data_IF_372268129672
#
_entry.id   IF_372268129672
#
_cell.length_a   1.000
_cell.length_b   1.000
_cell.length_c   1.000
_cell.angle_alpha   90.00
_cell.angle_beta   90.00
_cell.angle_gamma   90.00
#
_symmetry.space_group_name_H-M   'P 1'
#
loop_
_entity.id
_entity.type
_entity.pdbx_description
1 polymer ?
#
# COMPACT_ATOMS: atom_id res chain seq x y z
N UNK A 1 -13.46 34.69 56.84
CA UNK A 1 -14.22 34.65 55.58
C UNK A 1 -12.82 33.98 54.41
N UNK A 2 -13.10 32.36 54.71
CA UNK A 2 -12.16 31.66 54.08
C UNK A 2 -12.30 31.32 52.45
N UNK A 3 -11.72 32.05 51.57
CA UNK A 3 -11.63 31.34 50.08
C UNK A 3 -11.19 29.76 49.90
N UNK A 4 -11.92 28.72 49.05
CA UNK A 4 -11.42 27.45 49.02
C UNK A 4 -10.40 27.68 47.98
N UNK A 5 -9.43 27.22 48.23
CA UNK A 5 -8.16 26.71 47.21
C UNK A 5 -8.88 25.81 46.08
N UNK A 6 -8.73 26.06 45.11
CA UNK A 6 -9.20 25.24 43.82
C UNK A 6 -7.96 24.45 43.31
N UNK A 7 -7.53 23.09 43.26
CA UNK A 7 -7.46 22.07 42.75
C UNK A 7 -7.28 22.24 41.30
N UNK A 8 -5.90 22.24 40.70
CA UNK A 8 -5.66 22.04 39.21
C UNK A 8 -6.58 20.45 39.03
N UNK A 9 -7.20 20.38 37.55
CA UNK A 9 -7.57 19.26 37.36
C UNK A 9 -6.31 18.58 36.41
N UNK A 10 -6.46 17.02 36.80
CA UNK A 10 -5.17 15.98 36.48
C UNK A 10 -5.36 15.82 35.17
N UNK A 11 -4.55 16.31 34.44
CA UNK A 11 -4.62 16.35 32.62
C UNK A 11 -5.05 15.23 32.27
N UNK A 12 -5.93 14.77 31.56
CA UNK A 12 -6.13 13.18 30.89
C UNK A 12 -5.03 12.74 30.09
N UNK A 13 -4.44 11.82 30.94
CA UNK A 13 -3.46 11.09 30.43
C UNK A 13 -4.08 10.54 28.52
N UNK A 14 -2.61 10.95 27.68
CA UNK A 14 -2.72 10.22 26.63
C UNK A 14 -3.39 8.97 26.73
N UNK A 15 -4.55 7.85 26.38
CA UNK A 15 -4.49 6.36 26.23
C UNK A 15 -3.15 5.99 25.65
N UNK A 16 -2.79 4.86 26.25
CA UNK A 16 -1.32 4.23 25.74
C UNK A 16 -1.78 4.28 24.25
N UNK A 17 -0.60 4.33 23.22
CA UNK A 17 -1.10 3.84 21.82
C UNK A 17 -0.91 2.86 21.61
N UNK A 18 -1.88 2.21 21.20
CA UNK A 18 -1.63 0.57 21.06
C UNK A 18 -1.05 0.06 19.73
N UNK A 19 -0.06 -1.27 20.34
CA UNK A 19 0.83 -1.72 19.10
C UNK A 19 -0.13 -2.55 17.98
N UNK A 20 -0.14 -2.29 17.28
CA UNK A 20 -0.19 -3.10 15.98
C UNK A 20 0.95 -3.39 15.27
N UNK A 21 0.78 -4.72 15.21
CA UNK A 21 1.79 -5.44 14.12
C UNK A 21 1.15 -6.35 13.21
N UNK A 22 1.86 -5.50 11.82
CA UNK A 22 1.15 -5.76 10.53
C UNK A 22 1.95 -7.43 10.51
N UNK A 23 1.33 -8.05 10.07
CA UNK A 23 2.66 -9.82 9.55
C UNK A 23 1.74 -9.88 8.29
N UNK A 24 3.20 -10.08 7.79
CA UNK A 24 3.10 -10.51 6.09
C UNK A 24 4.01 -12.15 6.09
N UNK A 25 3.28 -13.20 5.55
CA UNK A 25 3.29 -14.63 5.67
C UNK A 25 3.62 -14.72 4.45
N UNK A 26 4.99 -14.70 3.50
CA UNK A 26 5.44 -15.33 2.41
C UNK A 26 6.16 -16.47 2.31
N UNK A 27 5.78 -16.87 1.94
CA UNK A 27 6.73 -18.73 1.90
C UNK A 27 7.55 -18.51 0.55
N UNK A 28 8.43 -19.60 0.74
CA UNK A 28 9.66 -19.70 -0.64
C UNK A 28 8.82 -20.77 -1.34
N UNK A 29 7.61 -21.85 -1.14
CA UNK A 29 7.24 -22.42 -1.91
C UNK A 29 6.09 -22.17 -2.71
N UNK A 30 5.86 -21.41 -3.57
CA UNK A 30 4.68 -21.09 -4.22
C UNK A 30 4.77 -22.11 -5.04
N UNK A 31 3.05 -22.53 -5.39
CA UNK A 31 3.10 -24.22 -6.48
C UNK A 31 2.77 -23.23 -7.81
N UNK A 32 1.70 -22.10 -7.34
CA UNK A 32 1.54 -21.37 -9.31
C UNK A 32 2.42 -21.32 -10.14
N UNK A 33 3.34 -19.69 -8.78
CA UNK A 33 4.18 -19.09 -9.60
C UNK A 33 5.27 -19.13 -9.05
N UNK A 34 6.37 -20.03 -9.33
CA UNK A 34 7.43 -19.88 -9.18
C UNK A 34 8.15 -18.49 -8.52
N UNK A 35 8.69 -18.52 -7.56
CA UNK A 35 8.73 -17.52 -5.99
C UNK A 35 7.74 -16.36 -6.58
N UNK A 36 6.60 -16.69 -6.53
CA UNK A 36 5.55 -15.63 -6.45
C UNK A 36 6.01 -14.44 -5.57
N UNK A 37 6.13 -14.12 -4.40
CA UNK A 37 6.45 -13.25 -3.47
C UNK A 37 7.65 -12.31 -3.98
N UNK A 38 8.46 -12.70 -4.71
CA UNK A 38 9.18 -12.22 -5.20
C UNK A 38 9.34 -11.36 -6.95
N UNK A 39 8.28 -12.42 -6.87
CA UNK A 39 7.54 -11.55 -8.74
C UNK A 39 7.60 -9.92 -8.74
N UNK A 40 8.02 -9.39 -9.78
CA UNK A 40 7.60 -8.00 -9.78
C UNK A 40 6.47 -7.75 -10.75
N UNK A 41 5.62 -6.42 -9.69
CA UNK A 41 4.85 -6.26 -10.58
C UNK A 41 5.22 -4.43 -9.96
N UNK A 42 5.25 -3.75 -11.39
CA UNK A 42 5.51 -2.79 -11.99
C UNK A 42 7.08 -2.39 -11.31
N UNK A 43 7.38 -3.02 -11.90
CA UNK A 43 8.81 -3.09 -10.99
C UNK A 43 9.51 -3.79 -9.95
N UNK A 44 8.66 -3.52 -8.75
CA UNK A 44 8.66 -3.70 -7.41
C UNK A 44 7.63 -5.43 -7.00
N UNK A 45 8.39 -6.04 -6.06
CA UNK A 45 8.08 -7.24 -5.91
C UNK A 45 7.24 -7.67 -4.94
N UNK A 46 6.37 -8.68 -4.64
CA UNK A 46 5.22 -8.29 -4.45
C UNK A 46 5.01 -8.17 -2.40
N UNK A 47 6.00 -8.84 -1.82
CA UNK A 47 6.09 -8.71 -0.67
C UNK A 47 6.88 -7.33 -0.21
N UNK A 48 7.51 -6.72 -0.95
CA UNK A 48 8.16 -5.34 -1.08
C UNK A 48 6.60 -4.38 -1.11
N UNK A 49 5.94 -4.59 -2.24
CA UNK A 49 4.79 -3.94 -2.35
C UNK A 49 4.11 -3.75 -1.05
N UNK A 50 3.47 -5.23 -0.76
CA UNK A 50 2.96 -5.05 1.22
C UNK A 50 3.47 -4.63 2.43
N UNK A 51 5.27 -4.64 2.30
CA UNK A 51 5.64 -4.10 3.21
C UNK A 51 5.58 -2.82 3.30
N UNK A 52 5.84 -1.80 1.86
CA UNK A 52 5.49 -0.33 1.86
C UNK A 52 4.34 0.01 2.15
N UNK A 53 3.22 -0.52 2.07
CA UNK A 53 2.04 -0.20 2.16
C UNK A 53 1.28 -0.53 3.40
N UNK A 54 2.37 -1.49 4.61
CA UNK A 54 1.85 -1.21 6.21
C UNK A 54 3.22 -0.51 6.96
N UNK A 55 4.11 -0.34 6.15
CA UNK A 55 5.21 0.58 6.36
C UNK A 55 4.43 2.25 6.81
N UNK A 56 3.67 2.44 5.24
CA UNK A 56 3.18 3.81 5.03
C UNK A 56 1.79 4.07 6.02
N UNK A 57 1.35 3.27 6.53
CA UNK A 57 0.00 3.12 7.57
C UNK A 57 -0.04 4.01 8.70
N UNK A 58 -0.57 4.75 8.98
CA UNK A 58 -0.72 5.07 10.27
C UNK A 58 -0.59 5.19 11.81
N UNK A 59 -1.80 3.60 11.62
CA UNK A 59 -1.87 2.59 12.58
C UNK A 59 -0.89 1.91 13.22
N UNK A 60 -0.15 1.31 12.28
CA UNK A 60 0.68 0.54 12.11
C UNK A 60 1.90 1.05 12.85
N UNK A 61 2.31 0.15 13.94
CA UNK A 61 3.81 0.73 14.96
C UNK A 61 5.08 -0.27 14.19
N UNK A 62 4.84 -1.58 13.68
CA UNK A 62 5.57 -2.53 13.50
C UNK A 62 4.91 -3.59 12.11
N UNK A 63 6.38 -3.61 11.29
CA UNK A 63 6.28 -4.55 10.44
C UNK A 63 6.81 -5.74 10.46
N UNK A 64 6.14 -6.88 10.57
CA UNK A 64 6.98 -8.42 10.55
C UNK A 64 6.58 -9.11 8.85
N UNK A 65 8.19 -9.73 7.94
CA UNK A 65 7.78 -10.38 7.12
C UNK A 65 7.84 -12.24 7.56
N UNK A 66 7.05 -12.73 7.87
CA UNK A 66 7.33 -13.96 8.15
C UNK A 66 7.68 -14.87 7.21
N UNK A 67 8.88 -15.57 6.41
CA UNK A 67 9.53 -16.59 5.60
C UNK A 67 10.28 -17.45 5.93
N UNK A 68 10.51 -18.49 5.21
CA UNK A 68 11.44 -19.29 5.06
C UNK A 68 12.25 -19.50 4.47
N UNK A 69 12.27 -18.29 3.12
CA UNK A 69 13.12 -18.19 2.27
C UNK A 69 14.25 -16.71 2.49
N UNK A 70 15.12 -17.33 1.94
CA UNK A 70 16.43 -16.11 2.29
C UNK A 70 16.21 -14.94 1.48
N UNK A 71 16.15 -15.07 0.26
CA UNK A 71 16.15 -14.41 -0.70
C UNK A 71 14.56 -13.51 -0.60
N UNK A 72 13.76 -13.79 -0.38
CA UNK A 72 12.60 -12.84 0.35
C UNK A 72 12.65 -12.34 1.49
N UNK A 73 13.62 -12.73 2.57
CA UNK A 73 14.03 -12.35 3.99
C UNK A 73 14.65 -10.85 3.36
N UNK A 74 15.89 -11.05 2.71
CA UNK A 74 17.02 -10.29 1.68
C UNK A 74 15.45 -8.87 1.40
N UNK A 75 14.37 -9.28 0.61
CA UNK A 75 14.14 -8.06 0.08
C UNK A 75 13.40 -7.47 0.41
N UNK A 76 12.46 -8.11 1.75
CA UNK A 76 11.51 -7.86 2.60
C UNK A 76 12.44 -6.70 3.93
N UNK A 77 14.00 -6.93 4.33
CA UNK A 77 14.88 -6.10 5.00
C UNK A 77 15.01 -4.76 4.49
N UNK A 78 15.44 -5.06 3.12
CA UNK A 78 15.72 -3.49 1.89
C UNK A 78 14.38 -2.95 2.22
N UNK A 79 13.20 -3.36 2.08
CA UNK A 79 11.68 -2.77 1.65
C UNK A 79 11.66 -2.06 3.49
N UNK A 80 12.53 -2.36 4.56
CA UNK A 80 12.12 -2.02 5.52
C UNK A 80 11.66 -2.67 6.77
N UNK A 81 11.33 -4.01 6.27
CA UNK A 81 10.52 -5.03 7.77
C UNK A 81 11.39 -5.82 8.34
N UNK A 82 11.03 -5.92 9.35
CA UNK A 82 11.19 -7.15 10.54
C UNK A 82 11.24 -8.14 9.91
N UNK A 83 12.23 -9.02 10.11
CA UNK A 83 12.14 -10.78 9.22
C UNK A 83 11.86 -11.59 10.60
N UNK A 84 10.82 -12.75 10.83
CA UNK A 84 10.68 -13.96 11.63
C UNK A 84 11.11 -14.74 10.67
N UNK A 85 12.34 -15.50 10.76
CA UNK A 85 12.31 -16.99 9.98
C UNK A 85 11.27 -17.81 10.54
N UNK A 86 10.50 -18.43 9.72
CA UNK A 86 9.85 -19.58 10.09
C UNK A 86 10.14 -20.99 10.13
N UNK A 87 9.75 -21.79 10.96
CA UNK A 87 10.31 -22.82 11.36
C UNK A 87 9.88 -23.85 10.18
N UNK A 88 10.16 -24.96 9.78
CA UNK A 88 9.97 -25.87 8.86
C UNK A 88 8.67 -26.67 8.79
N UNK A 89 8.49 -26.84 10.10
CA UNK A 89 7.01 -27.72 10.69
C UNK A 89 5.38 -26.96 10.40
N UNK A 90 5.75 -25.17 10.36
CA UNK A 90 5.10 -24.25 10.11
C UNK A 90 5.14 -24.01 8.67
N UNK A 91 6.09 -24.32 7.32
CA UNK A 91 6.61 -23.66 6.26
C UNK A 91 5.55 -24.25 5.14
N UNK A 92 5.71 -25.50 4.98
CA UNK A 92 4.47 -26.37 4.74
C UNK A 92 3.42 -26.00 4.11
N UNK A 93 2.72 -27.00 3.19
CA UNK A 93 1.73 -26.78 2.05
C UNK A 93 0.48 -27.04 3.05
N UNK A 94 0.61 -27.53 4.19
CA UNK A 94 -0.51 -27.78 5.16
C UNK A 94 -0.84 -26.64 5.78
N UNK A 95 0.51 -26.09 6.64
CA UNK A 95 0.43 -24.76 6.99
C UNK A 95 -0.14 -23.70 7.04
N UNK A 96 -1.37 -23.38 8.06
CA UNK A 96 -2.19 -22.34 7.87
C UNK A 96 -1.41 -20.91 7.73
N UNK A 97 -1.83 -19.86 7.28
CA UNK A 97 -1.68 -18.46 7.85
C UNK A 97 -1.67 -17.78 9.12
N UNK A 98 -2.41 -18.39 9.88
CA UNK A 98 -2.89 -17.77 11.21
C UNK A 98 -1.70 -18.65 12.12
N UNK A 99 -1.38 -19.81 11.81
CA UNK A 99 -0.50 -20.35 12.67
C UNK A 99 1.53 -19.64 12.13
N UNK A 100 1.48 -19.20 11.21
CA UNK A 100 2.54 -18.12 10.82
C UNK A 100 2.47 -16.69 10.94
N UNK A 101 1.40 -16.19 11.48
CA UNK A 101 1.10 -14.98 12.22
C UNK A 101 1.36 -15.14 14.24
N UNK A 102 0.75 -16.24 14.34
CA UNK A 102 1.27 -15.94 15.57
C UNK A 102 2.44 -16.50 16.19
N UNK A 103 3.36 -17.47 15.44
CA UNK A 103 4.70 -17.58 15.65
C UNK A 103 5.57 -16.26 14.98
N UNK A 104 5.19 -15.32 14.45
CA UNK A 104 5.60 -14.31 14.20
C UNK A 104 5.44 -12.96 15.16
N UNK A 105 4.08 -12.44 15.57
CA UNK A 105 3.76 -12.14 16.91
C UNK A 105 4.51 -12.53 17.62
N UNK A 106 4.94 -14.27 18.23
CA UNK A 106 5.47 -14.62 19.71
C UNK A 106 7.19 -14.36 19.66
N UNK A 107 7.38 -14.09 18.27
CA UNK A 107 8.62 -14.12 17.92
C UNK A 107 9.20 -12.32 18.04
N UNK A 108 8.04 -11.89 17.98
CA UNK A 108 8.49 -10.40 17.64
C UNK A 108 8.34 -9.43 19.21
N UNK A 109 7.07 -10.17 20.12
CA UNK A 109 7.29 -9.66 21.29
C UNK A 109 8.28 -10.31 22.61
N UNK A 110 8.32 -11.36 21.91
CA UNK A 110 9.89 -11.84 22.51
C UNK A 110 11.06 -10.92 22.38
N UNK A 111 11.28 -10.31 21.65
CA UNK A 111 12.49 -9.89 20.77
C UNK A 111 12.54 -7.93 21.33
N UNK A 112 11.38 -7.60 21.88
CA UNK A 112 10.76 -6.54 21.55
C UNK A 112 10.57 -5.95 23.11
N UNK A 113 10.30 -7.12 24.40
CA UNK A 113 9.96 -7.60 25.18
C UNK A 113 8.44 -6.40 25.80
N UNK A 114 7.51 -6.21 24.27
CA UNK A 114 6.54 -5.56 24.95
C UNK A 114 5.27 -6.46 24.26
N UNK A 115 3.90 -6.70 24.42
CA UNK A 115 2.77 -6.96 24.15
C UNK A 115 2.68 -6.25 22.69
N UNK A 116 2.01 -6.68 21.57
CA UNK A 116 0.86 -6.73 20.65
C UNK A 116 -0.60 -6.54 20.48
N UNK A 117 -0.99 -5.27 20.83
CA UNK A 117 -2.80 -5.48 20.88
C UNK A 117 -3.36 -5.41 19.76
N UNK A 118 -2.54 -5.11 18.74
CA UNK A 118 -3.37 -5.68 17.56
C UNK A 118 -2.65 -6.44 16.71
N UNK A 119 -3.05 -7.47 15.56
CA UNK A 119 -2.53 -8.21 14.53
C UNK A 119 -3.13 -8.08 13.87
N UNK A 120 -2.48 -7.90 12.23
CA UNK A 120 -2.53 -7.75 11.26
C UNK A 120 -2.21 -8.67 10.19
N UNK A 121 -2.87 -9.63 9.69
CA UNK A 121 -2.74 -10.38 8.86
C UNK A 121 -2.41 -9.73 7.25
N UNK A 122 -1.57 -9.42 6.62
CA UNK A 122 -1.23 -8.94 5.27
C UNK A 122 -0.79 -9.95 4.09
N UNK A 123 -1.84 -9.88 2.91
CA UNK A 123 -1.00 -11.16 2.32
C UNK A 123 -0.46 -10.44 1.04
N UNK A 124 1.06 -10.70 0.96
CA UNK A 124 1.63 -9.95 -0.35
C UNK A 124 0.69 -9.95 -1.67
N UNK A 125 -0.07 -11.68 -1.56
CA UNK A 125 -0.35 -11.66 -3.04
C UNK A 125 -1.32 -10.52 -3.50
N UNK A 126 -1.80 -10.09 -2.87
CA UNK A 126 -2.92 -8.66 -3.27
C UNK A 126 -1.77 -7.48 -4.12
N UNK A 127 -1.52 -7.19 -4.95
CA UNK A 127 -0.37 -6.24 -5.59
C UNK A 127 -0.96 -5.19 -5.63
N UNK A 128 -2.48 -4.86 -5.19
CA UNK A 128 -2.85 -3.29 -5.09
C UNK A 128 -3.95 -3.30 -3.47
N UNK A 129 -3.08 -3.46 -2.63
CA UNK A 129 -3.18 -3.13 -1.68
C UNK A 129 -2.82 -2.18 -1.13
N UNK A 130 -3.95 -1.18 -0.31
CA UNK A 130 -2.68 0.23 -0.04
C UNK A 130 -2.83 0.76 1.53
N UNK A 131 -2.16 1.65 1.86
CA UNK A 131 -1.96 1.92 2.90
C UNK A 131 -3.22 2.65 3.29
N UNK A 132 -4.74 2.96 2.91
CA UNK A 132 -5.74 3.23 3.24
C UNK A 132 -6.93 1.58 3.76
N UNK A 133 -6.53 0.77 2.65
CA UNK A 133 -6.80 -0.49 3.15
C UNK A 133 -6.62 -0.91 4.83
N UNK A 134 -5.40 -1.33 4.61
CA UNK A 134 -4.43 -1.33 5.43
C UNK A 134 -4.73 -0.72 7.08
N UNK A 135 -4.49 0.86 7.23
CA UNK A 135 -5.24 1.47 8.48
C UNK A 135 -6.99 1.07 8.74
N UNK A 136 -7.75 1.29 7.73
CA UNK A 136 -9.06 1.31 7.78
C UNK A 136 -9.10 -0.33 8.88
N UNK A 137 -8.55 -1.40 8.44
CA UNK A 137 -8.51 -2.85 9.36
C UNK A 137 -8.05 -2.60 10.53
N UNK A 138 -6.97 -1.79 10.54
CA UNK A 138 -6.19 -1.44 11.68
C UNK A 138 -6.75 -0.62 12.63
N UNK A 139 -7.39 0.65 12.34
CA UNK A 139 -8.32 1.25 13.25
C UNK A 139 -9.27 0.71 13.52
N UNK A 140 -10.29 -0.45 12.79
CA UNK A 140 -11.36 -0.62 13.27
C UNK A 140 -11.44 -1.60 13.99
N UNK A 141 -10.28 -1.99 14.39
CA UNK A 141 -10.03 -2.79 15.56
C UNK A 141 -9.34 -2.52 17.27
N UNK A 142 -8.28 -1.51 16.30
CA UNK A 142 -7.81 -0.55 17.63
C UNK A 142 -8.50 0.28 18.17
N UNK A 143 -9.41 1.09 17.68
CA UNK A 143 -10.76 1.88 17.90
C UNK A 143 -11.57 1.12 18.82
N UNK A 144 -11.11 -0.17 19.78
CA UNK A 144 -12.14 -1.12 20.66
C UNK A 144 -13.63 -1.45 19.43
N UNK A 145 -13.91 -0.49 18.25
CA UNK A 145 -15.67 -0.99 17.99
C UNK A 145 -15.60 -2.65 17.65
N UNK A 146 -14.83 -3.54 17.02
CA UNK A 146 -14.28 -4.72 16.77
C UNK A 146 -13.27 -5.17 17.59
N UNK A 147 -14.23 -6.91 17.17
CA UNK A 147 -12.69 -7.69 17.95
C UNK A 147 -11.79 -8.35 16.38
N UNK A 148 -12.49 -8.16 15.24
CA UNK A 148 -12.05 -8.39 13.77
C UNK A 148 -12.31 -7.16 12.67
N UNK A 149 -11.31 -7.53 11.70
CA UNK A 149 -11.73 -6.55 10.97
C UNK A 149 -11.32 -7.55 9.26
N UNK A 150 -11.97 -7.46 8.35
CA UNK A 150 -11.22 -7.45 7.13
C UNK A 150 -11.80 -6.42 5.66
N UNK A 151 -10.92 -7.00 5.08
CA UNK A 151 -10.91 -5.94 3.57
C UNK A 151 -12.26 -6.63 2.56
N UNK A 152 -13.18 -6.05 2.16
CA UNK A 152 -14.43 -6.21 1.72
C UNK A 152 -14.54 -5.42 0.45
N UNK A 153 -15.09 -6.59 -1.35
CA UNK A 153 -15.03 -5.27 -2.13
C UNK A 153 -16.51 -5.27 -2.36
N UNK A 154 -17.66 -4.01 -2.70
CA UNK A 154 -18.86 -4.24 -3.66
C UNK A 154 -19.05 -5.28 -4.92
N UNK A 155 -19.70 -6.66 -4.74
CA UNK A 155 -19.80 -7.23 -5.83
C UNK A 155 -21.31 -7.94 -6.56
N UNK A 156 -21.38 -7.52 -7.61
CA UNK A 156 -22.70 -7.63 -8.19
C UNK A 156 -22.91 -8.76 -9.29
N UNK A 157 -21.95 -9.53 -8.60
CA UNK A 157 -22.30 -10.92 -9.74
C UNK A 157 -23.10 -12.12 -9.07
N UNK A 158 -24.03 -12.83 -9.95
CA UNK A 158 -24.45 -13.66 -9.74
C UNK A 158 -23.72 -15.23 -9.56
N UNK A 159 -23.64 -15.64 -8.50
CA UNK A 159 -22.93 -16.70 -8.40
C UNK A 159 -23.54 -17.76 -8.69
N UNK A 160 -22.96 -18.79 -9.20
CA UNK A 160 -23.63 -20.10 -9.32
C UNK A 160 -22.88 -21.73 -9.04
N UNK A 161 -23.40 -22.67 -8.42
CA UNK A 161 -22.58 -23.97 -8.21
C UNK A 161 -22.88 -24.95 -8.82
N UNK A 162 -21.70 -25.68 -8.92
CA UNK A 162 -22.29 -26.96 -9.68
C UNK A 162 -22.34 -28.32 -8.55
N UNK A 163 -23.85 -28.66 -9.02
CA UNK A 163 -24.14 -29.82 -7.81
C UNK A 163 -23.51 -31.46 -7.53
N UNK A 164 -22.50 -31.01 -9.08
CA UNK A 164 -21.50 -32.59 -8.75
C UNK A 164 -20.31 -31.78 -8.18
N UNK A 165 -20.26 -30.78 -7.56
CA UNK A 165 -19.24 -30.47 -6.46
C UNK A 165 -19.20 -30.50 -5.14
N UNK A 166 -20.79 -30.54 -4.88
CA UNK A 166 -21.14 -31.29 -3.50
C UNK A 166 -21.05 -32.47 -3.12
N UNK A 167 -20.75 -33.85 -3.88
CA UNK A 167 -20.77 -34.93 -3.64
C UNK A 167 -19.39 -35.37 -3.45
N UNK A 168 -18.17 -34.31 -3.75
CA UNK A 168 -17.02 -34.51 -3.39
C UNK A 168 -16.79 -34.15 -2.29
N UNK A 169 -17.11 -33.06 -1.53
CA UNK A 169 -16.88 -32.50 -0.18
C UNK A 169 -17.75 -32.91 0.62
N UNK A 170 -18.75 -34.52 0.51
CA UNK A 170 -19.88 -35.03 1.28
C UNK A 170 -18.91 -36.04 1.93
N UNK A 171 -18.05 -37.06 0.72
CA UNK A 171 -17.52 -37.89 1.08
C UNK A 171 -16.33 -37.76 1.53
N UNK A 172 -15.19 -36.32 1.64
CA UNK A 172 -14.60 -35.96 2.04
C UNK A 172 -14.42 -35.67 3.59
N UNK A 173 -16.11 -35.36 4.40
CA UNK A 173 -16.31 -35.00 5.07
C UNK A 173 -16.62 -36.41 6.38
N UNK A 174 -16.94 -37.36 5.46
CA UNK A 174 -17.15 -38.59 6.33
C UNK A 174 -15.50 -39.17 6.58
N UNK A 175 -14.65 -39.47 6.18
CA UNK A 175 -13.26 -39.28 6.03
C UNK A 175 -12.65 -39.11 7.45
N UNK A 176 -12.87 -37.60 7.66
CA UNK A 176 -12.36 -36.81 8.56
C UNK A 176 -12.95 -36.66 9.88
N UNK A 177 -14.47 -37.33 10.06
CA UNK A 177 -14.82 -37.12 11.47
C UNK A 177 -14.77 -38.26 12.70
N UNK A 178 -13.67 -38.11 13.23
CA UNK A 178 -13.41 -38.50 14.17
C UNK A 178 -13.37 -37.57 15.32
N UNK A 179 -14.13 -36.42 15.46
CA UNK A 179 -13.89 -35.29 16.37
C UNK A 179 -14.88 -34.55 16.50
N UNK A 180 -15.91 -34.23 17.23
CA UNK A 180 -16.99 -33.96 17.66
C UNK A 180 -17.55 -32.17 16.70
N UNK A 181 -17.79 -32.56 15.70
CA UNK A 181 -18.75 -31.15 14.95
C UNK A 181 -19.92 -30.33 15.74
N UNK A 182 -20.02 -29.40 16.59
CA UNK A 182 -20.44 -28.30 16.92
C UNK A 182 -21.25 -27.60 15.64
N UNK A 183 -22.41 -28.18 15.21
CA UNK A 183 -23.09 -27.28 13.84
C UNK A 183 -24.20 -26.66 14.21
N UNK A 184 -23.75 -25.04 13.96
CA UNK A 184 -24.45 -24.09 14.25
C UNK A 184 -26.00 -23.93 13.70
N UNK A 185 -26.99 -25.05 13.61
CA UNK A 185 -27.84 -24.55 13.09
C UNK A 185 -28.49 -23.34 13.31
N UNK A 186 -28.92 -23.09 11.89
CA UNK A 186 -29.84 -21.36 11.86
C UNK A 186 -31.12 -21.84 12.49
N UNK A 187 -31.52 -21.50 13.85
CA UNK A 187 -33.11 -21.96 13.76
C UNK A 187 -33.88 -20.51 13.16
N UNK A 188 -34.47 -21.11 11.76
CA UNK A 188 -35.34 -20.47 11.35
C UNK A 188 -36.71 -20.53 12.47
N UNK A 189 -37.47 -19.29 12.71
CA UNK A 189 -38.85 -19.52 13.14
C UNK A 189 -39.56 -19.38 12.09
N UNK A 190 -40.45 -20.74 12.26
CA UNK A 190 -41.83 -20.71 11.25
C UNK A 190 -42.34 -20.09 11.85
N UNK A 191 -43.53 -19.29 10.16
CA UNK A 191 -44.48 -18.02 10.56
C UNK A 191 -44.70 -19.40 9.69
N UNK A 192 -46.35 -19.44 9.86
CA UNK A 192 -47.10 -20.28 8.96
C UNK A 192 -47.95 -19.74 7.70
N UNK A 193 -47.59 -20.37 6.67
CA UNK A 193 -48.38 -20.21 5.62
C UNK A 193 -47.26 -21.16 4.42
N UNK A 194 -48.28 -22.51 3.96
CA UNK A 194 -47.90 -23.31 2.84
C UNK A 194 -46.85 -23.25 1.87
N UNK A 195 -45.74 -24.13 2.65
CA UNK A 195 -44.48 -24.51 2.01
C UNK A 195 -44.77 -26.05 0.97
N UNK A 196 -44.54 -26.51 0.33
CA UNK A 196 -44.66 -27.62 -0.37
C UNK A 196 -43.42 -28.32 -0.38
N UNK A 197 -42.86 -29.23 0.88
CA UNK A 197 -41.49 -30.12 0.73
C UNK A 197 -41.25 -30.93 -0.60
N UNK A 198 -40.48 -29.86 -1.58
CA UNK A 198 -39.78 -30.67 -2.35
C UNK A 198 -38.92 -31.43 -2.08
N UNK A 199 -39.05 -32.48 -1.83
CA UNK A 199 -38.09 -33.99 -1.90
C UNK A 199 -37.42 -34.04 -2.96
N UNK A 200 -35.84 -33.52 -2.58
CA UNK A 200 -35.03 -33.89 -3.53
C UNK A 200 -34.63 -35.56 -4.26
N UNK A 201 -35.56 -35.73 -5.20
CA UNK A 201 -35.10 -37.06 -5.47
C UNK A 201 -33.56 -37.63 -5.86
N UNK A 202 -32.90 -37.84 -5.50
CA UNK A 202 -31.50 -38.25 -5.62
C UNK A 202 -31.14 -38.54 -7.78
N UNK A 203 -30.88 -37.88 -8.18
CA UNK A 203 -30.58 -37.91 -9.41
C UNK A 203 -28.98 -39.00 -10.33
N UNK A 204 -29.44 -39.78 -10.31
CA UNK A 204 -28.39 -41.13 -10.68
C UNK A 204 -27.71 -40.59 -12.12
N UNK A 205 -27.13 -39.83 -12.63
CA UNK A 205 -27.06 -39.77 -14.27
C UNK A 205 -26.63 -38.31 -14.20
N UNK A 206 -25.05 -38.34 -14.86
CA UNK A 206 -24.06 -37.01 -15.84
C UNK A 206 -24.93 -35.82 -16.26
N UNK A 207 -26.14 -34.90 -15.56
CA UNK A 207 -26.58 -33.61 -15.60
C UNK A 207 -26.42 -33.13 -14.55
N UNK A 208 -25.35 -32.76 -14.17
CA UNK A 208 -24.86 -32.04 -13.69
C UNK A 208 -26.00 -30.61 -13.34
N UNK A 209 -26.87 -30.28 -12.70
CA UNK A 209 -27.54 -28.73 -12.93
C UNK A 209 -27.12 -27.90 -11.79
N UNK A 210 -26.52 -26.88 -12.47
CA UNK A 210 -26.48 -25.43 -11.92
C UNK A 210 -27.49 -25.07 -10.43
N UNK A 211 -27.05 -24.35 -9.63
CA UNK A 211 -27.69 -23.87 -8.85
C UNK A 211 -27.32 -22.28 -8.19
N UNK A 212 -28.15 -21.16 -8.02
CA UNK A 212 -27.40 -20.08 -7.51
C UNK A 212 -27.48 -20.36 -6.30
N UNK A 213 -26.43 -19.48 -6.07
CA UNK A 213 -25.86 -19.39 -4.58
C UNK A 213 -26.64 -18.23 -3.84
N UNK A 214 -26.59 -17.45 -4.35
CA UNK A 214 -26.72 -15.21 -4.16
C UNK A 214 -28.22 -15.07 -4.65
N UNK A 215 -28.77 -15.90 -5.71
CA UNK A 215 -30.05 -15.89 -6.24
C UNK A 215 -31.26 -16.98 -6.42
N UNK A 216 -32.15 -16.72 -6.67
CA UNK A 216 -32.80 -17.78 -6.82
C UNK A 216 -32.76 -17.58 -8.83
N UNK A 217 -32.59 -18.96 -9.05
CA UNK A 217 -32.76 -19.20 -10.70
C UNK A 217 -34.14 -18.75 -11.78
N UNK A 218 -35.05 -19.15 -10.50
CA UNK A 218 -36.42 -18.42 -11.43
C UNK A 218 -36.69 -17.03 -11.69
N UNK A 219 -35.98 -16.41 -10.89
CA UNK A 219 -36.29 -14.81 -10.69
C UNK A 219 -34.79 -14.13 -10.87
N UNK A 220 -34.22 -13.34 -11.59
CA UNK A 220 -33.29 -12.85 -12.34
C UNK A 220 -33.81 -11.11 -11.65
N UNK A 221 -33.43 -10.54 -10.63
CA UNK A 221 -33.52 -9.41 -10.57
C UNK A 221 -32.97 -8.37 -11.23
N UNK A 222 -32.91 -7.21 -11.39
CA UNK A 222 -31.82 -5.70 -11.67
C UNK A 222 -31.36 -5.74 -10.63
N UNK A 223 -29.66 -5.84 -10.99
CA UNK A 223 -28.99 -4.96 -10.24
C UNK A 223 -29.29 -4.15 -9.04
N UNK A 224 -30.00 -3.22 -9.51
CA UNK A 224 -30.46 -2.12 -8.25
C UNK A 224 -31.48 -2.54 -7.24
N UNK A 225 -31.99 -3.60 -7.54
CA UNK A 225 -32.92 -4.13 -6.89
C UNK A 225 -32.51 -5.34 -5.88
N UNK A 226 -31.28 -5.58 -5.75
CA UNK A 226 -30.60 -6.69 -4.97
C UNK A 226 -30.18 -6.04 -4.18
N UNK A 227 -29.89 -7.01 -2.53
CA UNK A 227 -29.10 -6.24 -1.75
C UNK A 227 -27.68 -6.06 -2.55
N UNK A 228 -26.95 -4.82 -1.50
CA UNK A 228 -25.05 -5.35 -2.43
C UNK A 228 -24.77 -6.52 -1.41
N UNK A 229 -24.36 -7.48 -2.33
CA UNK A 229 -22.81 -9.09 -2.28
C UNK A 229 -21.72 -7.87 -1.79
N UNK A 230 -21.02 -8.27 -1.16
CA UNK A 230 -19.41 -7.73 -0.38
C UNK A 230 -18.76 -8.83 -0.52
N UNK A 231 -17.40 -8.66 -1.04
CA UNK A 231 -16.40 -10.23 -1.57
C UNK A 231 -15.40 -9.96 -0.93
N UNK A 232 -15.42 -11.25 0.03
CA UNK A 232 -13.73 -10.58 0.72
C UNK A 232 -12.56 -10.60 -0.29
N UNK A 233 -11.78 -9.76 -0.06
CA UNK A 233 -10.48 -9.96 -1.40
C UNK A 233 -9.53 -10.29 -1.13
N UNK A 234 -9.27 -11.05 0.21
CA UNK A 234 -8.23 -11.63 0.51
C UNK A 234 -7.11 -10.76 1.00
N UNK A 235 -7.35 -9.52 0.82
CA UNK A 235 -5.97 -8.64 1.04
C UNK A 235 -5.27 -8.47 2.56
N UNK A 236 -6.08 -8.20 3.61
CA UNK A 236 -6.23 -7.62 4.85
C UNK A 236 -6.65 -7.80 5.88
N UNK A 237 -6.44 -8.12 7.09
CA UNK A 237 -7.26 -8.88 8.39
C UNK A 237 -6.68 -8.33 9.20
N UNK A 238 -7.86 -7.75 10.35
CA UNK A 238 -6.67 -7.05 11.60
C UNK A 238 -7.66 -8.19 12.74
N UNK A 239 -6.97 -8.32 13.86
CA UNK A 239 -7.80 -8.95 14.82
C UNK A 239 -7.37 -8.68 16.35
N UNK A 240 -7.56 -8.61 17.15
CA UNK A 240 -7.35 -8.24 18.84
C UNK A 240 -6.87 -9.39 18.89
N UNK A 241 -5.28 -9.03 19.39
CA UNK A 241 -4.21 -9.98 19.34
C UNK A 241 -4.44 -11.37 21.10
N UNK A 242 -5.26 -11.07 21.61
CA UNK A 242 -5.59 -11.76 22.37
C UNK A 242 -6.62 -12.38 22.27
N UNK A 243 -7.82 -11.85 21.46
CA UNK A 243 -9.24 -12.98 20.80
C UNK A 243 -8.01 -14.06 19.91
N UNK A 244 -7.08 -13.49 18.99
CA UNK A 244 -6.36 -14.16 18.19
C UNK A 244 -5.82 -15.15 18.71
N UNK A 245 -5.12 -14.83 19.85
CA UNK A 245 -4.53 -16.30 20.41
C UNK A 245 -5.57 -17.64 21.12
N UNK A 246 -6.67 -17.10 21.70
CA UNK A 246 -7.61 -17.82 22.04
C UNK A 246 -8.27 -18.44 21.19
N UNK A 247 -8.74 -17.70 19.78
CA UNK A 247 -9.34 -18.62 19.07
C UNK A 247 -8.50 -19.71 17.73
N UNK A 248 -7.21 -18.84 17.39
CA UNK A 248 -6.65 -19.44 16.65
C UNK A 248 -7.02 -19.21 14.92
N UNK A 249 -7.78 -18.39 14.71
CA UNK A 249 -8.78 -18.04 13.46
C UNK A 249 -8.72 -16.46 13.58
N UNK A 250 -8.87 -16.05 12.44
CA UNK A 250 -8.90 -14.86 11.84
C UNK A 250 -10.17 -14.06 11.73
N UNK A 251 -11.31 -15.11 12.23
CA UNK A 251 -12.95 -14.50 12.49
C UNK A 251 -13.47 -14.92 13.90
N UNK A 252 -13.86 -13.97 14.74
CA UNK A 252 -14.49 -14.18 16.40
C UNK A 252 -15.03 -12.71 16.75
N UNK A 253 -15.80 -13.02 17.32
CA UNK A 253 -16.80 -11.92 18.05
C UNK A 253 -17.06 -10.69 17.22
N UNK A 254 -17.32 -9.18 17.10
CA UNK A 254 -17.58 -8.58 16.04
C UNK A 254 -16.68 -8.37 15.02
N UNK A 255 -17.36 -8.50 13.71
CA UNK A 255 -16.37 -8.55 12.71
C UNK A 255 -16.83 -7.05 11.62
N UNK A 256 -15.81 -6.24 11.29
CA UNK A 256 -16.12 -5.13 10.80
C UNK A 256 -15.50 -5.16 9.75
N UNK A 257 -16.46 -5.15 8.25
CA UNK A 257 -16.05 -5.08 7.09
C UNK A 257 -15.68 -3.70 6.29
N UNK A 258 -14.43 -3.31 5.96
CA UNK A 258 -13.53 -2.50 5.92
C UNK A 258 -13.87 -2.48 4.06
N UNK A 259 -14.32 -1.35 3.48
CA UNK A 259 -14.84 -1.32 2.08
C UNK A 259 -13.61 -0.61 1.12
N UNK A 260 -12.93 -1.52 0.17
CA UNK A 260 -12.12 -1.47 -0.88
C UNK A 260 -12.50 -0.86 -2.16
N UNK A 261 -11.96 -0.37 -3.13
CA UNK A 261 -12.13 -0.17 -4.54
C UNK A 261 -11.90 -1.21 -5.35
N UNK A 262 -13.49 -1.85 -5.50
CA UNK A 262 -13.32 -3.60 -6.67
C UNK A 262 -12.64 -3.57 -7.79
N UNK A 263 -11.99 -2.40 -7.78
CA UNK A 263 -10.95 -2.15 -9.29
C UNK A 263 -9.40 -2.69 -9.12
N UNK A 264 -9.59 -2.54 -7.21
CA UNK A 264 -8.07 -3.09 -7.46
C UNK A 264 -7.97 -4.20 -6.82
N UNK A 265 -8.92 -5.24 -6.62
CA UNK A 265 -9.39 -6.74 -5.79
C UNK A 265 -8.81 -7.74 -7.04
N UNK A 266 -7.48 -8.03 -6.53
CA UNK A 266 -6.92 -8.97 -7.78
C UNK A 266 -5.96 -9.92 -6.42
N UNK A 267 -6.12 -10.99 -7.01
CA UNK A 267 -5.09 -11.88 -5.78
C UNK A 267 -4.27 -12.92 -6.91
N UNK A 268 -2.94 -12.24 -6.68
CA UNK A 268 -2.04 -13.89 -7.62
C UNK A 268 -2.09 -14.78 -7.16
N UNK A 269 -2.21 -15.98 -7.84
CA UNK A 269 -2.61 -17.04 -7.63
C UNK A 269 -1.61 -18.20 -8.59
N UNK A 270 -1.98 -17.54 -9.92
CA UNK A 270 -1.47 -18.45 -11.30
C UNK A 270 -1.03 -17.30 -12.18
N UNK A 271 0.25 -17.66 -13.26
CA UNK A 271 0.80 -17.37 -13.78
C UNK A 271 -0.10 -15.85 -14.54
N UNK A 272 -1.55 -16.43 -14.88
CA UNK A 272 -2.63 -15.76 -15.66
C UNK A 272 -2.61 -14.18 -14.19
N UNK A 273 -2.96 -14.93 -13.58
CA UNK A 273 -3.44 -13.35 -12.64
C UNK A 273 -1.64 -12.86 -12.24
N UNK A 274 -1.03 -12.92 -12.40
CA UNK A 274 0.75 -12.29 -12.99
C UNK A 274 0.30 -11.36 -13.52
N UNK A 275 -0.29 -11.79 -14.67
CA UNK A 275 0.26 -10.94 -16.43
C UNK A 275 -1.30 -10.26 -16.26
N UNK A 276 -2.38 -10.39 -15.74
CA UNK A 276 -3.01 -9.29 -15.12
C UNK A 276 -2.52 -8.28 -14.27
N UNK A 277 -1.92 -8.54 -13.23
CA UNK A 277 -1.29 -7.72 -12.23
C UNK A 277 -0.61 -6.40 -13.05
N UNK A 278 0.50 -6.82 -13.83
CA UNK A 278 1.11 -6.80 -14.49
C UNK A 278 0.74 -5.46 -15.69
N UNK A 279 -0.26 -6.29 -15.97
CA UNK A 279 -1.38 -5.04 -17.37
C UNK A 279 -2.36 -3.97 -16.47
N UNK A 280 -2.49 -4.28 -15.33
CA UNK A 280 -3.19 -3.29 -14.51
C UNK A 280 -2.34 -2.41 -13.70
N UNK A 281 -0.76 -2.28 -13.24
CA UNK A 281 -0.42 -1.40 -12.68
C UNK A 281 -0.02 0.00 -13.09
N UNK A 282 0.30 0.23 -14.73
CA UNK A 282 0.24 1.10 -14.68
C UNK A 282 -1.45 2.17 -15.03
N UNK A 283 -2.64 1.12 -14.17
CA UNK A 283 -3.75 2.08 -14.27
C UNK A 283 -4.03 2.30 -12.95
N UNK A 284 -4.05 1.44 -12.09
CA UNK A 284 -4.13 1.05 -10.61
C UNK A 284 -2.96 1.45 -9.65
N UNK A 285 -1.59 1.29 -9.98
CA UNK A 285 -0.54 2.14 -9.02
C UNK A 285 -0.92 3.47 -9.60
N UNK A 286 -1.77 3.82 -9.24
CA UNK A 286 -1.90 5.45 -8.95
C UNK A 286 -0.82 5.68 -7.83
N UNK A 287 0.51 6.05 -8.43
CA UNK A 287 1.76 6.87 -7.21
C UNK A 287 0.63 7.50 -6.94
N UNK A 288 0.43 7.92 -5.21
CA UNK A 288 -0.14 8.92 -5.24
C UNK A 288 0.77 10.08 -5.32
N UNK A 289 -0.02 10.95 -6.39
CA UNK A 289 0.82 12.02 -6.51
C UNK A 289 1.08 12.96 -5.40
N UNK A 290 1.77 14.12 -4.81
CA UNK A 290 1.94 15.08 -3.78
C UNK A 290 0.92 15.84 -4.20
N UNK A 291 0.06 16.45 -3.00
CA UNK A 291 -0.47 17.53 -2.89
C UNK A 291 0.03 18.33 -2.10
N UNK A 292 -0.48 19.61 -1.93
CA UNK A 292 -0.03 21.02 -1.34
C UNK A 292 0.09 20.55 -0.02
N UNK A 293 -1.37 19.71 0.54
CA UNK A 293 -0.89 19.11 1.90
C UNK A 293 0.28 18.27 1.96
N UNK A 294 1.11 17.75 1.42
CA UNK A 294 2.12 16.45 1.60
C UNK A 294 3.31 17.33 1.84
N UNK A 295 3.61 18.32 1.08
CA UNK A 295 4.79 19.01 1.06
C UNK A 295 5.23 20.47 1.73
N UNK A 296 5.98 20.51 2.33
CA UNK A 296 6.42 21.97 2.58
C UNK A 296 7.45 22.85 1.83
N UNK A 297 8.38 22.15 1.03
CA UNK A 297 9.15 22.73 0.50
C UNK A 297 9.45 21.51 -1.17
N UNK A 298 9.71 22.31 -2.36
CA UNK A 298 10.57 21.41 -3.20
C UNK A 298 11.82 21.82 -3.58
N UNK A 299 12.73 20.79 -3.52
CA UNK A 299 14.58 20.55 -4.14
C UNK A 299 14.09 20.32 -5.49
N UNK A 300 15.12 21.18 -6.26
CA UNK A 300 14.83 20.48 -7.97
C UNK A 300 16.45 20.31 -8.36
N UNK A 301 17.06 19.31 -8.86
CA UNK A 301 18.14 18.90 -9.82
C UNK A 301 18.02 19.86 -11.01
N UNK A 302 18.94 19.78 -11.88
CA UNK A 302 18.93 20.77 -13.10
C UNK A 302 19.38 19.86 -14.31
N UNK A 303 20.58 19.25 -13.93
CA UNK A 303 20.59 18.13 -15.50
C UNK A 303 19.95 17.23 -15.34
N UNK A 304 19.25 16.94 -16.96
CA UNK A 304 18.39 16.31 -16.85
C UNK A 304 17.32 16.02 -16.27
N UNK A 305 16.74 17.00 -15.92
CA UNK A 305 15.51 17.59 -14.62
C UNK A 305 15.23 18.53 -15.58
N UNK A 306 15.50 20.09 -15.14
CA UNK A 306 15.18 20.74 -15.41
C UNK A 306 15.69 21.14 -17.04
N UNK A 307 16.86 20.45 -17.87
CA UNK A 307 16.92 20.33 -18.78
C UNK A 307 16.62 18.90 -19.29
N UNK A 308 16.92 18.63 -20.79
CA UNK A 308 17.21 17.46 -21.21
C UNK A 308 18.43 16.36 -21.08
N UNK A 309 19.57 16.69 -20.55
CA UNK A 309 20.28 16.31 -20.36
C UNK A 309 21.39 16.21 -21.50
N UNK A 310 21.45 17.22 -22.29
CA UNK A 310 22.21 17.32 -23.00
C UNK A 310 23.09 18.63 -23.18
N UNK A 311 24.63 18.82 -23.68
CA UNK A 311 25.16 20.25 -23.88
C UNK A 311 25.54 20.07 -25.01
N UNK A 312 25.10 21.30 -25.36
CA UNK A 312 25.78 21.97 -26.58
C UNK A 312 27.44 22.84 -25.80
N UNK A 313 28.15 22.27 -27.02
CA UNK A 313 29.57 22.78 -26.74
C UNK A 313 30.29 23.57 -28.18
N UNK A 314 30.75 24.67 -27.68
CA UNK A 314 31.13 24.85 -29.46
C UNK A 314 32.75 25.43 -28.87
N UNK A 315 33.24 25.61 -30.08
CA UNK A 315 34.73 25.72 -30.40
C UNK A 315 35.42 26.12 -29.43
N UNK A 316 34.68 27.29 -28.13
CA UNK A 316 35.90 27.77 -27.26
C UNK A 316 35.55 27.07 -26.12
N UNK A 317 35.00 25.99 -25.80
CA UNK A 317 34.39 25.43 -24.88
C UNK A 317 33.47 26.16 -24.22
N UNK A 318 32.54 26.70 -24.39
CA UNK A 318 31.31 27.36 -23.75
C UNK A 318 30.08 26.44 -23.82
N UNK A 319 29.53 26.16 -22.94
CA UNK A 319 28.77 25.04 -22.68
C UNK A 319 27.33 25.88 -23.12
N UNK A 320 26.25 25.48 -23.67
CA UNK A 320 24.64 25.69 -23.86
C UNK A 320 23.85 24.43 -23.42
N UNK A 321 23.14 24.47 -22.44
CA UNK A 321 21.66 24.19 -22.17
C UNK A 321 20.52 24.35 -22.67
N UNK A 322 19.25 23.55 -23.28
CA UNK A 322 18.35 23.96 -23.51
C UNK A 322 17.18 23.90 -22.08
N UNK A 323 16.33 25.11 -21.79
CA UNK A 323 15.55 24.63 -20.57
C UNK A 323 13.73 25.12 -21.09
N UNK A 324 12.92 24.34 -20.52
CA UNK A 324 11.56 24.12 -21.18
C UNK A 324 11.02 25.65 -20.73
N UNK A 325 10.10 26.20 -21.11
CA UNK A 325 9.32 27.33 -21.02
C UNK A 325 8.54 27.59 -19.78
N UNK A 326 7.34 25.89 -20.01
CA UNK A 326 6.57 25.68 -19.44
C UNK A 326 6.97 25.45 -17.68
N UNK A 327 7.92 24.86 -17.82
CA UNK A 327 8.54 24.57 -16.35
C UNK A 327 8.81 25.81 -15.62
N UNK A 328 9.55 26.93 -16.39
CA UNK A 328 9.64 28.34 -15.61
C UNK A 328 8.58 29.24 -15.24
N UNK A 329 6.95 28.49 -16.27
CA UNK A 329 5.69 29.01 -15.32
C UNK A 329 5.63 28.05 -14.25
N UNK A 330 5.59 27.18 -14.18
CA UNK A 330 5.32 25.57 -12.99
C UNK A 330 5.81 26.44 -11.73
N UNK A 331 7.42 26.59 -11.60
CA UNK A 331 7.91 26.91 -10.94
C UNK A 331 7.62 28.93 -10.50
N UNK A 332 7.05 29.67 -11.19
CA UNK A 332 7.04 31.13 -10.90
C UNK A 332 5.47 30.58 -9.95
N UNK A 333 4.57 29.65 -10.47
CA UNK A 333 3.07 29.47 -10.17
C UNK A 333 3.54 29.10 -8.13
N UNK A 334 4.48 27.65 -8.01
CA UNK A 334 4.73 27.46 -7.34
C UNK A 334 5.60 28.78 -5.93
N UNK A 335 6.67 29.46 -6.64
CA UNK A 335 6.71 30.44 -5.84
C UNK A 335 5.98 31.38 -5.48
N UNK A 336 4.83 31.92 -6.12
CA UNK A 336 3.64 32.83 -5.77
C UNK A 336 2.92 31.81 -4.91
N UNK A 337 2.59 30.94 -4.31
CA UNK A 337 1.75 30.06 -4.03
C UNK A 337 2.71 30.46 -2.30
N UNK A 338 3.99 30.58 -2.38
CA UNK A 338 4.42 30.54 -1.17
C UNK A 338 5.49 29.34 -0.68
N UNK A 339 5.20 28.52 -1.58
CA UNK A 339 6.29 27.36 -1.52
C UNK A 339 7.66 27.50 -1.38
N UNK A 340 8.53 27.24 -0.68
CA UNK A 340 9.88 27.49 -0.57
C UNK A 340 10.40 26.36 -1.51
N UNK A 341 11.33 26.88 -2.36
CA UNK A 341 11.93 26.08 -3.78
C UNK A 341 13.86 26.11 -3.47
N UNK A 342 13.85 25.36 -4.13
CA UNK A 342 15.60 25.16 -3.84
C UNK A 342 15.86 24.22 -5.18
N UNK A 343 17.16 24.84 -6.09
CA UNK A 343 17.86 24.33 -6.65
C UNK A 343 18.79 23.91 -6.49
N UNK A 344 19.28 22.47 -6.52
CA UNK A 344 20.39 21.29 -5.79
C UNK A 344 21.15 20.98 -6.94
N UNK A 345 22.34 21.06 -7.35
CA UNK A 345 23.05 20.53 -8.41
C UNK A 345 24.57 20.19 -8.66
N UNK A 346 25.10 19.51 -8.50
CA UNK A 346 27.08 19.12 -8.79
C UNK A 346 27.08 19.46 -9.74
N UNK A 347 26.79 20.29 -11.00
CA UNK A 347 27.13 21.27 -11.70
C UNK A 347 27.64 22.29 -11.18
N UNK A 348 28.94 22.49 -12.03
CA UNK A 348 29.93 23.49 -11.65
C UNK A 348 29.78 24.92 -12.49
N UNK A 349 29.16 24.95 -13.21
CA UNK A 349 29.13 25.65 -15.21
C UNK A 349 27.98 27.07 -14.57
N UNK A 350 28.27 27.88 -14.51
CA UNK A 350 27.27 29.44 -14.28
C UNK A 350 26.14 29.38 -14.94
N UNK A 351 26.01 28.17 -15.87
CA UNK A 351 24.53 28.40 -16.64
C UNK A 351 23.32 28.39 -15.00
N UNK A 352 23.78 27.38 -13.96
CA UNK A 352 22.80 27.00 -13.29
C UNK A 352 22.08 27.96 -12.67
N UNK A 353 23.66 29.29 -11.84
CA UNK A 353 23.02 30.22 -11.12
C UNK A 353 22.24 30.98 -12.19
N UNK A 354 22.24 30.87 -13.45
CA UNK A 354 21.91 32.09 -14.22
C UNK A 354 20.62 31.96 -14.36
N UNK A 355 20.39 30.39 -14.89
CA UNK A 355 18.62 30.19 -14.38
C UNK A 355 17.65 30.36 -13.31
N UNK A 356 18.75 30.22 -11.96
CA UNK A 356 18.18 30.30 -10.70
C UNK A 356 18.27 31.88 -11.02
N UNK A 357 19.06 32.72 -10.94
CA UNK A 357 18.89 34.26 -11.17
C UNK A 357 16.91 34.62 -11.81
N UNK A 358 16.85 33.77 -12.87
CA UNK A 358 16.01 34.32 -13.86
C UNK A 358 14.61 33.62 -13.17
N UNK A 359 14.83 32.77 -12.61
CA UNK A 359 13.12 31.99 -12.06
C UNK A 359 12.95 32.55 -10.33
N UNK A 360 14.20 33.28 -9.86
CA UNK A 360 14.15 33.90 -8.34
C UNK A 360 14.02 33.01 -6.93
N UNK A 361 14.63 32.23 -7.49
CA UNK A 361 14.63 30.87 -6.28
C UNK A 361 16.21 30.78 -5.82
N UNK A 362 16.72 30.22 -4.66
CA UNK A 362 17.63 30.21 -4.33
C UNK A 362 18.23 28.89 -5.00
N UNK A 363 20.11 28.70 -5.14
CA UNK A 363 20.55 27.76 -5.40
C UNK A 363 21.86 27.20 -4.86
N UNK A 364 22.12 25.36 -4.64
CA UNK A 364 23.21 25.32 -4.31
C UNK A 364 24.02 24.72 -5.50
N UNK A 365 25.09 24.75 -5.93
CA UNK A 365 25.40 24.30 -7.06
C UNK A 365 26.69 23.63 -6.82
N UNK A 366 27.57 23.17 -7.89
CA UNK A 366 28.86 22.74 -7.52
C UNK A 366 28.95 21.77 -6.24
N UNK A 367 27.93 20.95 -5.84
CA UNK A 367 27.53 20.24 -4.71
C UNK A 367 27.81 18.94 -4.86
N UNK A 368 29.23 17.86 -4.37
CA UNK A 368 29.42 16.77 -4.89
C UNK A 368 28.56 16.32 -3.59
N UNK A 369 28.01 16.05 -2.37
CA UNK A 369 27.01 15.68 -1.30
C UNK A 369 25.47 16.55 -1.27
N UNK A 370 25.15 16.16 -2.22
CA UNK A 370 23.57 16.47 -2.39
C UNK A 370 22.90 15.90 -0.94
N UNK A 371 22.98 15.61 -0.37
CA UNK A 371 22.24 14.72 0.41
C UNK A 371 22.66 15.97 1.65
N UNK A 372 24.02 16.07 1.71
CA UNK A 372 24.22 16.48 3.14
C UNK A 372 24.10 18.25 2.99
N UNK A 373 23.94 18.76 1.99
CA UNK A 373 23.65 19.97 1.62
C UNK A 373 21.49 20.36 1.51
N UNK A 374 21.51 18.94 1.32
CA UNK A 374 20.09 19.26 1.40
C UNK A 374 19.31 19.05 3.08
N UNK A 375 19.62 18.26 3.90
CA UNK A 375 19.80 18.24 5.54
C UNK A 375 19.88 19.31 5.86
N UNK A 376 21.04 20.03 5.44
CA UNK A 376 21.50 21.69 6.43
C UNK A 376 20.26 22.42 5.60
N UNK A 377 19.95 22.54 4.51
CA UNK A 377 19.01 23.53 4.44
C UNK A 377 17.73 23.39 4.43
N UNK A 378 17.58 22.40 4.87
CA UNK A 378 16.05 21.60 5.76
C UNK A 378 16.17 21.87 7.03
N UNK A 379 17.30 21.86 7.49
CA UNK A 379 17.67 22.56 9.04
C UNK A 379 17.25 24.20 9.10
N UNK A 380 17.92 24.81 8.49
CA UNK A 380 18.29 25.85 8.09
C UNK A 380 16.72 26.82 7.47
N UNK A 381 15.72 25.92 7.22
CA UNK A 381 14.33 26.73 6.64
C UNK A 381 13.52 26.15 7.50
N UNK A 382 13.70 25.27 8.92
CA UNK A 382 13.21 24.67 9.96
C UNK A 382 12.06 23.71 9.20
N UNK A 383 12.13 22.79 8.06
CA UNK A 383 11.54 21.90 7.39
C UNK A 383 11.69 20.64 7.74
N UNK A 384 11.12 19.42 7.58
CA UNK A 384 11.24 18.28 8.05
C UNK A 384 11.97 18.06 6.80
N UNK A 385 12.53 16.60 6.86
CA UNK A 385 13.16 16.38 5.01
C UNK A 385 11.71 15.02 4.46
N UNK A 386 11.15 14.17 5.63
CA UNK A 386 9.89 13.79 5.26
C UNK A 386 9.31 14.84 4.70
N UNK A 387 8.45 16.23 4.18
CA UNK A 387 8.06 16.85 4.23
C UNK A 387 8.19 17.84 3.16
N UNK A 388 9.68 17.25 2.33
CA UNK A 388 10.24 17.74 1.20
C UNK A 388 9.98 16.45 0.11
N UNK A 389 9.66 17.48 -1.61
CA UNK A 389 9.95 16.71 -2.32
C UNK A 389 11.11 17.01 -3.15
N UNK A 390 11.46 16.15 -3.57
CA UNK A 390 13.06 16.24 -4.54
C UNK A 390 12.53 15.49 -5.66
N UNK A 391 13.05 16.26 -6.58
CA UNK A 391 13.10 15.75 -8.25
C UNK A 391 14.34 15.84 -8.74
N UNK A 392 14.87 14.57 -9.23
CA UNK A 392 15.73 14.41 -9.99
C UNK A 392 15.81 13.34 -11.03
N UNK A 393 17.09 12.75 -11.48
CA UNK A 393 17.05 12.03 -12.78
C UNK A 393 17.94 10.80 -12.86
N UNK A 394 19.17 11.51 -11.79
CA UNK A 394 20.30 10.08 -12.04
C UNK A 394 20.55 9.63 -10.51
N UNK A 395 21.66 8.81 -10.66
CA UNK A 395 22.21 7.74 -9.42
C UNK A 395 23.12 8.68 -8.21
N UNK A 396 23.11 9.81 -8.52
CA UNK A 396 23.85 10.68 -7.81
C UNK A 396 22.15 11.82 -6.72
N UNK A 397 21.45 11.51 -7.33
CA UNK A 397 19.94 12.20 -6.36
C UNK A 397 19.55 11.42 -5.43
N UNK A 398 19.87 9.92 -5.52
CA UNK A 398 19.78 8.37 -4.73
C UNK A 398 19.56 9.05 -3.28
N UNK A 399 20.82 9.32 -2.95
CA UNK A 399 21.12 9.92 -1.22
C UNK A 399 20.11 10.94 -0.80
N UNK A 400 19.57 11.45 -1.87
CA UNK A 400 18.73 12.80 -1.45
C UNK A 400 17.35 12.04 -1.51
N UNK A 401 16.91 10.83 -2.14
CA UNK A 401 15.36 9.97 -2.58
C UNK A 401 15.62 9.49 -0.85
N UNK A 402 16.68 9.14 -0.68
CA UNK A 402 16.66 8.21 0.63
C UNK A 402 16.40 8.99 2.29
N UNK A 403 16.42 10.36 2.04
CA UNK A 403 15.92 11.62 2.90
C UNK A 403 14.60 11.81 3.12
N UNK A 404 14.48 11.96 1.84
CA UNK A 404 13.43 12.96 1.47
C UNK A 404 11.48 12.17 1.74
N UNK A 405 10.61 12.83 1.82
CA UNK A 405 9.46 12.20 2.31
C UNK A 405 8.79 11.91 0.75
N UNK A 406 9.23 12.81 -0.35
CA UNK A 406 8.75 12.72 -2.15
C UNK A 406 9.65 12.86 -2.47
N UNK A 407 10.50 11.57 -2.79
CA UNK A 407 11.42 11.02 -3.73
C UNK A 407 10.69 10.98 -5.28
N UNK A 408 10.91 11.95 -5.76
CA UNK A 408 10.43 12.01 -7.78
C UNK A 408 11.31 11.79 -8.85
N UNK A 409 11.32 11.06 -9.51
CA UNK A 409 11.95 10.99 -10.42
C UNK A 409 11.07 11.50 -12.09
N UNK A 410 11.77 12.27 -12.68
CA UNK A 410 11.24 12.50 -14.42
C UNK A 410 11.38 10.96 -15.28
N UNK A 411 10.51 11.51 -15.55
CA UNK A 411 10.29 9.93 -16.92
C UNK A 411 11.20 9.79 -17.96
N UNK A 412 12.10 10.67 -17.96
CA UNK A 412 13.44 9.80 -18.70
C UNK A 412 14.78 9.55 -17.34
N UNK A 413 14.39 9.60 -16.60
CA UNK A 413 15.47 9.08 -15.32
C UNK A 413 16.12 7.82 -15.34
N UNK A 414 17.23 7.46 -14.89
CA UNK A 414 17.47 6.65 -14.65
C UNK A 414 16.40 4.93 -14.65
N UNK A 415 16.75 4.10 -14.86
CA UNK A 415 15.95 2.73 -14.47
C UNK A 415 16.24 2.63 -12.86
N UNK A 416 17.40 3.10 -12.37
CA UNK A 416 17.64 2.76 -10.61
C UNK A 416 16.71 3.84 -9.92
N UNK A 417 17.13 5.12 -10.27
CA UNK A 417 16.10 6.57 -9.95
C UNK A 417 14.80 6.17 -9.69
N UNK A 418 14.20 5.58 -10.72
CA UNK A 418 12.37 5.63 -11.30
C UNK A 418 12.14 4.33 -10.34
N UNK A 419 13.04 3.23 -10.06
CA UNK A 419 12.74 2.30 -8.89
C UNK A 419 12.80 2.50 -7.95
N UNK A 420 13.50 3.68 -7.45
CA UNK A 420 13.39 4.31 -5.78
C UNK A 420 12.63 5.42 -5.64
N UNK A 421 12.13 6.27 -6.40
CA UNK A 421 11.06 7.43 -6.66
C UNK A 421 9.54 6.83 -6.12
N UNK A 422 9.22 7.60 -5.16
CA UNK A 422 7.87 7.31 -4.70
C UNK A 422 7.00 7.92 -5.93
N UNK A 423 7.33 8.53 -7.03
CA UNK A 423 6.58 9.44 -8.11
C UNK A 423 7.16 9.61 -9.17
N UNK A 424 6.86 9.14 -10.55
CA UNK A 424 7.15 9.49 -12.21
C UNK A 424 6.79 10.55 -12.85
N UNK A 425 7.03 11.31 -13.40
CA UNK A 425 6.66 12.50 -14.33
C UNK A 425 5.80 11.42 -15.61
N UNK A 426 4.94 12.14 -16.36
CA UNK A 426 4.61 11.47 -17.63
C UNK A 426 5.71 11.95 -18.70
N UNK A 427 6.12 12.87 -18.29
CA UNK A 427 6.56 13.86 -19.05
C UNK A 427 8.14 13.90 -18.58
N UNK A 428 9.27 13.47 -19.69
CA UNK A 428 10.92 14.15 -19.47
C UNK A 428 11.18 15.43 -19.17
N UNK A 429 12.33 14.76 -18.21
CA UNK A 429 13.26 16.23 -17.44
C UNK A 429 13.53 17.41 -18.84
N UNK A 430 13.43 18.47 -18.82
CA UNK A 430 13.67 19.01 -20.09
C UNK A 430 12.20 19.77 -20.70
N UNK A 431 11.52 18.99 -20.73
CA UNK A 431 10.11 18.94 -21.53
C UNK A 431 8.81 19.46 -20.63
N UNK A 432 8.63 19.91 -19.71
CA UNK A 432 7.36 20.12 -18.98
C UNK A 432 7.21 19.53 -17.63
N UNK A 433 8.02 18.39 -17.01
CA UNK A 433 8.24 17.73 -15.83
C UNK A 433 7.79 18.45 -14.41
N UNK A 434 8.90 19.70 -14.40
CA UNK A 434 8.04 20.60 -13.47
C UNK A 434 7.41 21.25 -13.13
N UNK A 435 6.72 21.53 -14.75
CA UNK A 435 5.02 22.14 -14.83
C UNK A 435 3.91 20.62 -14.07
N UNK A 436 4.50 19.54 -15.15
CA UNK A 436 3.68 18.72 -13.90
C UNK A 436 3.21 18.69 -12.58
N UNK A 437 4.46 18.68 -12.00
CA UNK A 437 4.75 18.32 -10.89
C UNK A 437 4.27 19.54 -9.78
N UNK A 438 4.17 20.63 -10.33
CA UNK A 438 3.46 21.82 -10.26
C UNK A 438 1.98 22.00 -10.06
N UNK A 439 1.53 21.12 -11.62
CA UNK A 439 -0.09 20.39 -11.25
C UNK A 439 -0.43 19.91 -10.41
N UNK A 440 0.39 19.10 -9.83
CA UNK A 440 -0.03 17.65 -9.00
C UNK A 440 0.05 19.07 -7.34
N UNK A 441 0.88 19.65 -7.39
CA UNK A 441 0.79 20.32 -5.81
C UNK A 441 -0.20 21.18 -5.88
N UNK A 442 -0.09 22.19 -6.81
CA UNK A 442 -1.10 23.45 -7.07
C UNK A 442 -3.02 22.67 -7.38
N UNK A 443 -2.74 21.80 -8.37
CA UNK A 443 -3.92 21.47 -8.40
C UNK A 443 -4.85 22.03 -9.70
N UNK A 444 -5.99 22.85 -9.17
CA UNK A 444 -6.70 24.03 -10.47
C UNK A 444 -6.42 25.07 -10.27
N UNK A 445 -5.48 25.86 -9.00
CA UNK A 445 -4.88 26.94 -8.02
C UNK A 445 -3.75 27.30 -9.44
N UNK A 446 -3.01 26.11 -10.13
CA UNK A 446 -2.09 26.66 -11.25
C UNK A 446 -2.46 27.24 -11.87
N UNK A 447 -3.30 27.83 -13.36
CA UNK A 447 -3.78 28.35 -14.04
C UNK A 447 -4.18 30.33 -13.29
N UNK A 448 -4.99 29.89 -12.42
CA UNK A 448 -5.06 31.32 -11.30
C UNK A 448 -3.49 32.04 -10.92
N UNK A 449 -2.59 31.49 -10.73
CA UNK A 449 -1.17 31.49 -9.97
C UNK A 449 -0.45 32.22 -11.61
N UNK A 450 -0.78 32.02 -12.73
CA UNK A 450 -0.17 32.68 -13.79
C UNK A 450 -0.64 32.87 -14.56
N UNK A 451 -1.78 33.88 -14.73
CA UNK A 451 -2.57 35.07 -14.85
C UNK A 451 -2.50 36.25 -14.16
#
# INVERSE_FOLDING_TARGET
MSHPVSHPEQGQGADPVRRVLAVIPARGGSKGVPAKNLAPVAGVPLVARAVRECRSARHVTDVVVSTDDQAIAAVAREAGAEVVLRPAAIAGDTATSEAAVLHAMDAHEALHGARVDVVLLVQCTSPFLTREDVDGVAAAVAGGGAETALTVAPFHGFVWRDSADEMDTADASEAADGGAAVGIGAQRTAAEGGATTVVAEARTGKDSAGYGVNHDKSFRPRRQDRPQDLLETGAAYAMDATGFREHKHRFFGRTELVRTDPARVLEVDDPHDLARARALAPLLDREELPTASDVDAIVIDFDGTQTDDRVLIDSEGREVVAVHRGDGLGIAALRKSGMPLLILSTEQNPVVAARARKLKIPVLHGIDRKDLALKQWCEEQGIAPERVLYVGNDVNDLPCFGLVGWPVAVASAHDVVRGAARAVTTVPGGEGAIREIASWILGPSLDSLNS
#
